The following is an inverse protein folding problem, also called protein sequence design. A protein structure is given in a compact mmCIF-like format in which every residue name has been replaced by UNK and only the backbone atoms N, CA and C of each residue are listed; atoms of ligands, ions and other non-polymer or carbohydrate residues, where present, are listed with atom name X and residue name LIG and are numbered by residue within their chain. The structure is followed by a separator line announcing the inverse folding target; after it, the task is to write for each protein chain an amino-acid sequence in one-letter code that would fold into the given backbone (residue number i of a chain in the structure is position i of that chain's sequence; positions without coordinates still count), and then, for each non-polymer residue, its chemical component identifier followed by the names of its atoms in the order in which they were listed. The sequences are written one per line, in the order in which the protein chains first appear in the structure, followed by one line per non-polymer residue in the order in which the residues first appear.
data_IF_495024379373
#
_entry.id   IF_495024379373
#
_cell.length_a   1.000
_cell.length_b   1.000
_cell.length_c   1.000
_cell.angle_alpha   90.00
_cell.angle_beta   90.00
_cell.angle_gamma   90.00
#
_symmetry.space_group_name_H-M   'P 1'
#
loop_
_entity.id
_entity.type
_entity.pdbx_description
1 polymer ?
#
# COMPACT_ATOMS: atom_id res chain seq x y z
N UNK A 1 9.77 8.09 -10.16
CA UNK A 1 10.52 7.31 -9.76
C UNK A 1 10.22 6.53 -8.74
N UNK A 2 10.35 5.10 -9.13
CA UNK A 2 9.87 4.45 -8.05
C UNK A 2 9.73 4.74 -6.22
N UNK A 3 10.57 5.46 -6.16
CA UNK A 3 10.77 5.71 -4.77
C UNK A 3 9.77 6.95 -4.37
N UNK A 4 9.45 8.05 -5.52
CA UNK A 4 8.29 9.08 -5.44
C UNK A 4 7.11 8.53 -5.50
N UNK A 5 6.40 7.40 -6.09
CA UNK A 5 5.16 6.38 -6.00
C UNK A 5 4.94 5.82 -4.62
N UNK A 6 5.92 5.26 -4.11
CA UNK A 6 6.21 4.58 -2.93
C UNK A 6 5.85 5.51 -1.96
N UNK A 7 6.64 7.27 -2.02
CA UNK A 7 6.15 7.90 -1.03
C UNK A 7 4.85 8.65 -1.18
N UNK A 8 3.59 8.39 -2.09
CA UNK A 8 2.71 9.08 -1.91
C UNK A 8 1.83 7.95 -1.63
N UNK A 9 1.84 6.96 -2.05
CA UNK A 9 0.90 5.71 -1.43
C UNK A 9 1.39 5.23 0.32
N UNK A 10 2.67 6.27 0.62
CA UNK A 10 2.64 5.77 2.20
C UNK A 10 1.93 6.95 2.20
N UNK A 11 2.14 8.48 2.28
CA UNK A 11 0.93 9.23 2.66
C UNK A 11 -0.03 9.22 2.24
N UNK A 12 -0.70 8.60 1.20
CA UNK A 12 -2.20 8.18 1.38
C UNK A 12 -2.69 6.97 1.83
N UNK A 13 -2.01 6.09 2.69
CA UNK A 13 -2.16 5.12 3.62
C UNK A 13 -2.39 5.67 4.64
N UNK A 14 -1.80 6.86 4.95
CA UNK A 14 -1.40 7.35 6.76
C UNK A 14 -0.87 6.49 7.56
N UNK A 15 0.04 5.49 6.90
CA UNK A 15 1.00 4.41 8.17
C UNK A 15 2.12 4.87 8.50
N UNK A 16 2.28 6.40 8.37
CA UNK A 16 4.01 6.80 8.93
C UNK A 16 3.49 7.03 10.61
N UNK A 17 1.99 7.35 11.27
CA UNK A 17 2.19 7.11 12.44
C UNK A 17 1.95 5.81 12.83
N UNK A 18 1.71 4.91 12.31
CA UNK A 18 1.46 3.46 13.02
C UNK A 18 2.37 2.34 12.35
N UNK A 19 3.41 3.28 11.61
CA UNK A 19 4.35 1.52 11.48
C UNK A 19 5.53 2.21 10.44
N UNK A 20 5.84 3.51 11.42
CA UNK A 20 7.10 4.27 10.82
C UNK A 20 8.43 3.81 9.88
N UNK A 21 8.95 3.08 10.65
CA UNK A 21 9.93 2.26 10.71
C UNK A 21 9.72 1.13 9.23
N UNK A 22 8.27 0.61 9.24
CA UNK A 22 8.42 -0.37 7.77
C UNK A 22 8.14 0.84 7.05
N UNK A 23 7.34 2.15 7.06
CA UNK A 23 7.19 3.15 5.69
C UNK A 23 8.61 3.84 5.22
N UNK A 24 9.88 3.97 6.55
CA UNK A 24 10.95 4.66 5.73
C UNK A 24 11.66 3.19 5.06
N UNK A 25 11.62 2.23 5.56
CA UNK A 25 12.11 1.01 4.72
C UNK A 25 11.71 0.22 3.63
N UNK A 26 10.14 0.47 3.35
CA UNK A 26 9.99 0.67 1.59
C UNK A 26 10.45 1.75 0.78
N UNK A 27 10.53 2.97 1.39
CA UNK A 27 10.95 4.31 0.76
C UNK A 27 12.82 3.94 0.53
N UNK A 28 13.60 3.33 1.56
CA UNK A 28 14.59 3.00 1.14
C UNK A 28 15.13 1.61 0.27
N UNK A 29 14.10 0.70 0.66
CA UNK A 29 13.82 0.06 -0.58
C UNK A 29 13.83 0.10 -1.78
N UNK A 30 13.27 1.45 -2.03
CA UNK A 30 11.90 2.19 -3.34
C UNK A 30 13.47 2.78 -4.28
N UNK A 31 14.66 3.57 -3.34
CA UNK A 31 15.54 4.34 -3.41
C UNK A 31 16.23 3.30 -4.40
N UNK A 32 16.74 2.18 -3.29
CA UNK A 32 17.92 1.30 -3.90
C UNK A 32 17.32 0.41 -4.96
N UNK A 33 15.85 0.37 -5.13
CA UNK A 33 15.46 -0.41 -6.90
C UNK A 33 15.70 0.71 -8.19
N UNK A 34 15.33 1.93 -7.89
CA UNK A 34 15.62 2.94 -8.45
C UNK A 34 17.26 3.04 -9.09
N UNK A 35 18.37 2.96 -8.01
CA UNK A 35 19.59 3.11 -8.62
C UNK A 35 20.43 2.27 -8.76
N UNK A 36 19.41 0.58 -8.50
CA UNK A 36 20.50 -0.45 -8.63
C UNK A 36 20.51 -0.63 -10.08
N UNK A 37 21.63 -1.17 -10.94
CA UNK A 37 21.16 -1.49 -12.62
C UNK A 37 21.63 -2.63 -12.85
N UNK A 38 22.07 -3.72 -11.77
CA UNK A 38 22.09 -5.12 -11.65
C UNK A 38 20.45 -5.83 -11.61
N UNK A 39 20.41 -6.59 -12.50
CA UNK A 39 19.63 -7.20 -12.60
C UNK A 39 18.62 -8.07 -11.75
N UNK A 40 19.55 -8.95 -11.22
CA UNK A 40 19.41 -9.95 -9.90
C UNK A 40 19.01 -9.06 -8.79
N UNK A 41 19.88 -7.91 -8.65
CA UNK A 41 19.48 -7.26 -7.27
C UNK A 41 18.63 -6.18 -7.00
N UNK A 42 18.12 -6.42 -8.04
CA UNK A 42 17.00 -5.56 -8.56
C UNK A 42 15.66 -5.93 -8.55
N UNK A 43 15.60 -7.92 -8.91
CA UNK A 43 14.41 -8.34 -8.65
C UNK A 43 14.63 -8.52 -7.27
N UNK A 44 15.82 -9.05 -6.45
CA UNK A 44 15.01 -9.33 -4.75
C UNK A 44 14.88 -7.91 -4.18
N UNK A 45 15.39 -6.88 -4.64
CA UNK A 45 14.39 -5.77 -3.69
C UNK A 45 13.32 -4.89 -4.31
N UNK A 46 12.70 -5.48 -5.90
CA UNK A 46 11.57 -5.50 -5.62
C UNK A 46 10.49 -6.24 -5.06
N UNK A 47 11.19 -7.66 -5.28
CA UNK A 47 10.35 -8.64 -3.97
C UNK A 47 10.08 -8.70 -2.52
N UNK A 48 11.44 -7.51 -1.97
CA UNK A 48 11.25 -7.23 -0.72
C UNK A 48 10.03 -5.89 -0.42
N UNK A 49 10.10 -4.96 -1.35
CA UNK A 49 9.68 -4.05 -1.18
C UNK A 49 8.01 -4.08 -1.23
N UNK A 50 7.78 -5.59 -2.76
CA UNK A 50 6.44 -5.90 -2.23
C UNK A 50 5.93 -6.49 -1.00
N UNK A 51 7.12 -7.47 -0.57
CA UNK A 51 6.40 -7.74 0.94
C UNK A 51 6.31 -6.72 2.30
N UNK A 52 6.88 -5.78 2.08
CA UNK A 52 6.81 -4.59 3.11
C UNK A 52 5.76 -3.82 2.88
N UNK A 53 5.14 -3.42 1.38
CA UNK A 53 4.08 -2.56 0.91
C UNK A 53 3.01 -3.44 1.27
N UNK A 54 2.64 -4.57 0.69
CA UNK A 54 1.63 -5.59 1.44
C UNK A 54 1.52 -5.56 2.77
N UNK A 55 2.49 -5.42 3.25
CA UNK A 55 2.10 -5.23 5.34
C UNK A 55 1.51 -3.79 5.53
N UNK A 56 2.34 -3.09 4.71
CA UNK A 56 1.76 -1.65 5.05
C UNK A 56 0.62 -1.69 4.58
N UNK A 57 0.22 -1.45 3.41
CA UNK A 57 -1.69 -1.68 2.97
C UNK A 57 -2.15 -2.49 4.25
N UNK A 58 -1.74 -3.52 5.17
CA UNK A 58 -2.44 -4.36 5.66
C UNK A 58 -2.68 -3.42 7.26
N UNK A 59 -1.75 -2.60 7.75
CA UNK A 59 -1.69 -1.35 8.57
C UNK A 59 -2.41 -0.42 8.39
N UNK A 60 -2.87 -0.05 7.14
CA UNK A 60 -3.19 1.11 7.04
C UNK A 60 -4.22 1.46 7.57
N UNK A 61 -4.41 2.46 8.37
CA UNK A 61 -6.11 3.16 9.18
C UNK A 61 -6.77 2.95 7.89
N UNK A 62 -8.13 2.35 8.58
CA UNK A 62 -9.52 2.30 8.07
C UNK A 62 -9.57 4.03 7.50
N UNK A 63 -9.40 4.12 6.39
CA UNK A 63 -10.05 5.87 5.73
C UNK A 63 -11.38 5.49 5.91
N UNK A 64 -11.92 6.24 6.75
CA UNK A 64 -13.22 6.43 6.67
C UNK A 64 -13.54 6.99 5.69
N UNK A 65 -13.86 7.22 4.13
CA UNK A 65 -14.16 7.31 3.29
C UNK A 65 -14.07 5.76 2.01
N UNK A 66 -15.41 5.43 2.50
CA UNK A 66 -16.52 4.49 2.01
C UNK A 66 -15.72 3.04 1.75
N UNK A 67 -15.22 2.81 2.15
CA UNK A 67 -14.03 1.32 2.09
C UNK A 67 -15.14 -0.05 2.99
N UNK A 68 -15.16 -0.67 1.89
CA UNK A 68 -15.82 -2.37 1.66
C UNK A 68 -17.43 -2.47 2.37
N UNK A 69 -17.28 -1.89 3.70
CA UNK A 69 -18.90 -2.02 4.10
C UNK A 69 -19.87 -1.37 3.88
N UNK A 70 -19.88 -0.05 2.97
CA UNK A 70 -20.84 0.36 2.35
C UNK A 70 -21.31 -0.10 0.68
N UNK A 71 -20.42 -0.43 0.16
CA UNK A 71 -20.33 -1.64 -1.07
C UNK A 71 -20.93 -2.74 -0.48
N UNK A 72 -20.79 -3.48 0.29
CA UNK A 72 -21.77 -4.60 1.09
C UNK A 72 -23.01 -4.06 1.36
N UNK A 73 -23.03 -2.84 1.81
CA UNK A 73 -24.71 -2.18 2.07
C UNK A 73 -25.38 -1.81 1.30
N UNK A 74 -25.28 -1.03 0.20
CA UNK A 74 -25.30 -1.07 -1.04
C UNK A 74 -25.79 -1.87 -2.31
N UNK A 75 -24.86 -2.93 -1.85
CA UNK A 75 -25.44 -4.56 -2.58
C UNK A 75 -26.59 -5.27 -1.60
N UNK A 76 -27.20 -5.10 -0.67
CA UNK A 76 -27.88 -5.89 0.17
C UNK A 76 -28.94 -4.94 -0.48
N UNK A 77 -28.95 -3.68 -0.40
CA UNK A 77 -30.32 -2.61 -0.31
C UNK A 77 -30.86 -3.19 -1.91
N UNK A 78 -29.91 -2.95 -3.00
CA UNK A 78 -30.58 -3.67 -4.23
C UNK A 78 -30.90 -4.82 -4.02
N UNK A 79 -31.08 -5.82 -3.19
CA UNK A 79 -31.65 -6.97 -3.50
C UNK A 79 -32.79 -6.60 -3.04
N UNK A 80 -32.90 -6.18 -1.74
CA UNK A 80 -34.49 -5.55 -1.02
C UNK A 80 -35.70 -5.09 -2.36
N UNK A 81 -34.73 -4.32 -2.73
CA UNK A 81 -35.52 -3.69 -3.73
C UNK A 81 -36.12 -3.99 -5.45
N UNK A 82 -35.81 -5.67 -5.22
CA UNK A 82 -35.77 -6.25 -6.53
C UNK A 82 -36.71 -7.56 -5.97
N UNK A 83 -37.65 -7.51 -4.82
CA UNK A 83 -38.04 -8.56 -4.65
C UNK A 83 -39.31 -8.35 -4.49
#
# INVERSE_FOLDING_TARGET
MVAEEIQAEIDQLGVMAVAPGQAELALALARTFDETEAPTSRAVVARELGVVMKTLRALAPVRSEGDALDEIQARREKRRHSA
#
